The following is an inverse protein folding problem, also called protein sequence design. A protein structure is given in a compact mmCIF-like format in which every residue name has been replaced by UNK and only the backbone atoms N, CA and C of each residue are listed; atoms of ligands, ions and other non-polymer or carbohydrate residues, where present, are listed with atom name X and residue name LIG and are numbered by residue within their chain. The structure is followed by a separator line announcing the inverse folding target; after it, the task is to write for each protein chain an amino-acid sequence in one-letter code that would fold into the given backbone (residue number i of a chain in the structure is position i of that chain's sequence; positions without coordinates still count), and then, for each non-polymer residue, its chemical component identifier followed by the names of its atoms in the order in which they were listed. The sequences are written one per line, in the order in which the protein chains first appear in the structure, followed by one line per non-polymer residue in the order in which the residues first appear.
data_IF_601874562704
#
_entry.id   IF_601874562704
#
_cell.length_a   1.000
_cell.length_b   1.000
_cell.length_c   1.000
_cell.angle_alpha   90.00
_cell.angle_beta   90.00
_cell.angle_gamma   90.00
#
_symmetry.space_group_name_H-M   'P 1'
#
loop_
_entity.id
_entity.type
_entity.pdbx_description
1 polymer ?
#
# COMPACT_ATOMS: atom_id res chain seq x y z
N UNK A 1 -0.04 6.82 51.85
CA UNK A 1 -0.77 6.08 50.73
C UNK A 1 -1.42 6.45 49.10
N UNK A 2 -2.52 6.71 50.96
CA UNK A 2 -3.62 7.27 49.87
C UNK A 2 -3.55 8.53 49.04
N UNK A 3 -2.39 9.55 49.16
CA UNK A 3 -2.67 10.73 48.75
C UNK A 3 -1.83 10.53 47.14
N UNK A 4 -1.19 9.51 46.52
CA UNK A 4 -0.65 9.31 45.90
C UNK A 4 -1.53 8.75 44.71
N UNK A 5 -2.66 8.30 44.97
CA UNK A 5 -3.44 7.88 44.15
C UNK A 5 -4.70 8.92 43.31
N UNK A 6 -4.89 9.99 44.02
CA UNK A 6 -5.48 11.38 43.74
C UNK A 6 -4.44 11.70 42.76
N UNK A 7 -3.45 12.15 42.78
CA UNK A 7 -2.68 12.73 41.60
C UNK A 7 -2.92 11.91 40.63
N UNK A 8 -2.60 10.28 41.08
CA UNK A 8 -2.32 9.59 39.31
C UNK A 8 -3.72 9.90 38.74
N UNK A 9 -4.86 9.79 38.99
CA UNK A 9 -6.00 10.22 38.62
C UNK A 9 -6.22 10.98 37.98
N UNK A 10 -5.46 12.68 38.08
CA UNK A 10 -5.75 13.74 37.69
C UNK A 10 -4.88 13.71 36.29
N UNK A 11 -3.51 13.04 36.40
CA UNK A 11 -2.99 12.75 35.75
C UNK A 11 -3.38 12.18 34.24
N UNK A 12 -3.94 11.07 34.33
CA UNK A 12 -4.64 10.23 33.21
C UNK A 12 -6.42 11.17 32.72
N UNK A 13 -6.67 11.73 33.29
CA UNK A 13 -7.69 12.55 33.13
C UNK A 13 -7.03 13.51 31.77
N UNK A 14 -5.56 13.82 31.83
CA UNK A 14 -4.86 15.54 31.30
C UNK A 14 -4.29 14.76 30.10
N UNK A 15 -3.77 13.55 30.26
CA UNK A 15 -3.62 12.56 28.91
C UNK A 15 -4.59 11.54 28.25
N UNK A 16 -5.49 11.87 28.83
CA UNK A 16 -6.23 11.44 27.85
C UNK A 16 -6.92 12.55 27.08
N UNK A 17 -7.50 13.31 27.15
CA UNK A 17 -7.69 14.87 26.76
C UNK A 17 -6.54 15.36 26.30
N UNK A 18 -4.71 15.08 26.17
CA UNK A 18 -3.89 15.50 25.04
C UNK A 18 -4.38 14.22 24.28
N UNK A 19 -4.64 12.78 24.36
CA UNK A 19 -4.28 11.94 23.56
C UNK A 19 -5.23 12.10 22.15
N UNK A 20 -6.61 12.85 22.57
CA UNK A 20 -7.64 12.79 21.55
C UNK A 20 -7.25 13.50 20.12
N UNK A 21 -6.37 14.88 20.68
CA UNK A 21 -5.97 15.89 19.43
C UNK A 21 -4.53 14.89 19.05
N UNK A 22 -4.16 13.80 19.59
CA UNK A 22 -2.89 13.00 18.74
C UNK A 22 -3.01 11.50 18.67
N UNK A 23 -4.78 11.60 18.54
CA UNK A 23 -5.07 9.89 17.77
C UNK A 23 -4.27 9.63 16.54
N UNK A 24 -3.38 8.64 16.29
CA UNK A 24 -3.52 8.05 14.32
C UNK A 24 -4.93 7.57 13.79
N UNK A 25 -4.60 8.36 12.80
CA UNK A 25 -5.51 7.57 12.14
C UNK A 25 -5.92 6.68 11.73
N UNK A 26 -6.50 5.05 11.12
CA UNK A 26 -6.63 4.18 10.65
C UNK A 26 -5.18 4.27 9.90
N UNK A 27 -4.99 4.99 8.93
CA UNK A 27 -3.90 4.91 7.91
C UNK A 27 -2.69 5.16 8.62
N UNK A 28 -2.79 5.99 9.57
CA UNK A 28 -1.37 6.17 10.13
C UNK A 28 -0.92 5.19 11.28
N UNK A 29 -2.03 4.50 12.23
CA UNK A 29 -2.02 3.03 12.82
C UNK A 29 -1.23 1.99 12.03
N UNK A 30 -1.71 1.75 10.81
CA UNK A 30 -1.69 0.64 9.66
C UNK A 30 -0.07 0.77 9.08
N UNK A 31 0.16 2.18 8.83
CA UNK A 31 1.68 2.31 8.39
C UNK A 31 2.55 2.63 9.52
N UNK A 32 2.37 2.28 10.90
CA UNK A 32 3.15 1.98 11.58
C UNK A 32 3.53 0.81 12.49
N UNK A 33 2.36 0.31 11.83
CA UNK A 33 2.34 -1.42 12.23
C UNK A 33 2.95 -2.45 11.18
N UNK A 34 2.82 -1.94 9.54
CA UNK A 34 3.56 -2.17 8.29
C UNK A 34 5.23 -2.28 8.96
N UNK A 35 5.20 -0.99 9.63
CA UNK A 35 7.11 -0.49 9.39
C UNK A 35 7.27 -1.30 10.29
N UNK A 36 6.96 -1.29 12.00
CA UNK A 36 7.30 -2.36 12.48
C UNK A 36 7.36 -4.22 12.40
N UNK A 37 6.67 -4.38 11.10
CA UNK A 37 7.03 -5.63 10.76
C UNK A 37 7.56 -6.12 9.75
N UNK A 38 8.01 -4.70 8.77
CA UNK A 38 9.23 -4.86 8.25
C UNK A 38 10.42 -4.82 8.56
N UNK A 39 10.36 -3.89 9.86
CA UNK A 39 11.58 -3.79 10.59
C UNK A 39 12.18 -5.30 11.47
N UNK A 40 11.26 -5.65 11.58
CA UNK A 40 11.19 -7.54 12.34
C UNK A 40 11.67 -8.44 11.22
N UNK A 41 11.17 -8.45 9.81
CA UNK A 41 11.25 -8.82 9.07
C UNK A 41 12.50 -8.80 8.45
N UNK A 42 13.50 -7.55 8.40
CA UNK A 42 14.96 -7.31 7.58
C UNK A 42 16.11 -7.73 8.81
N UNK A 43 15.03 -7.76 10.23
CA UNK A 43 16.62 -7.88 11.28
C UNK A 43 16.42 -9.52 11.61
N UNK A 44 15.42 -10.61 11.15
CA UNK A 44 15.32 -11.59 11.42
C UNK A 44 15.89 -12.52 10.41
N UNK A 45 16.40 -11.66 9.08
CA UNK A 45 17.41 -12.42 7.73
C UNK A 45 18.57 -12.80 8.59
N UNK A 46 19.00 -13.99 8.00
CA UNK A 46 20.52 -14.43 8.07
C UNK A 46 21.69 -13.92 6.75
N UNK A 47 22.56 -13.21 6.81
CA UNK A 47 22.62 -12.10 7.80
C UNK A 47 21.50 -10.97 8.06
N UNK A 48 21.60 -10.69 9.40
CA UNK A 48 20.32 -9.30 9.24
C UNK A 48 20.40 -8.11 8.07
N UNK A 49 19.62 -7.61 7.43
CA UNK A 49 19.95 -6.64 6.82
C UNK A 49 19.66 -4.91 7.90
N UNK A 50 20.65 -4.41 8.01
CA UNK A 50 20.40 -2.93 8.64
C UNK A 50 19.22 -2.06 7.06
N UNK A 51 18.94 -0.85 7.34
CA UNK A 51 17.53 -0.55 7.31
C UNK A 51 18.68 0.12 5.91
N UNK A 52 19.77 0.14 6.27
CA UNK A 52 20.78 1.35 5.86
C UNK A 52 21.09 0.65 3.83
N UNK A 53 21.44 -0.56 4.56
CA UNK A 53 21.74 -1.56 3.53
C UNK A 53 20.13 -2.44 2.40
N UNK A 54 19.10 -1.86 2.85
CA UNK A 54 17.98 -2.55 2.21
C UNK A 54 17.82 -1.77 1.06
N UNK A 55 17.44 -2.53 0.25
CA UNK A 55 17.14 -2.34 -1.78
C UNK A 55 15.75 -2.72 -2.05
N UNK A 56 15.30 -3.01 -3.55
CA UNK A 56 14.25 -3.50 -3.37
C UNK A 56 14.44 -4.79 -3.34
N UNK A 57 15.06 -5.79 -3.43
CA UNK A 57 15.46 -7.16 -3.63
C UNK A 57 14.89 -7.04 -2.44
N UNK A 58 15.22 -6.79 -1.50
CA UNK A 58 14.95 -7.09 0.13
C UNK A 58 13.56 -6.87 0.10
N UNK A 59 12.81 -5.51 -0.35
CA UNK A 59 11.33 -5.44 -0.40
C UNK A 59 10.81 -6.97 -1.44
N UNK A 60 10.86 -7.09 -2.37
CA UNK A 60 10.72 -7.72 -2.91
C UNK A 60 10.52 -8.88 -2.20
N UNK A 61 11.73 -9.80 -1.26
CA UNK A 61 11.46 -10.94 -0.51
C UNK A 61 10.30 -10.66 0.57
N UNK A 62 10.29 -9.60 0.92
CA UNK A 62 9.27 -9.33 2.00
C UNK A 62 7.60 -9.51 1.26
N UNK A 63 7.84 -9.11 0.04
CA UNK A 63 6.35 -9.01 -0.16
C UNK A 63 5.81 -10.63 -0.71
N UNK A 64 6.62 -11.37 -1.05
CA UNK A 64 6.86 -12.56 -1.36
C UNK A 64 6.63 -13.46 -0.19
N UNK A 65 7.05 -13.20 0.73
CA UNK A 65 7.39 -13.81 2.29
C UNK A 65 5.59 -13.85 2.95
N UNK A 66 4.73 -12.49 2.66
CA UNK A 66 3.82 -12.01 2.99
C UNK A 66 2.76 -12.98 2.10
N UNK A 67 2.57 -13.24 0.97
CA UNK A 67 1.97 -14.26 0.53
C UNK A 67 1.53 -15.37 1.45
N UNK A 68 2.63 -15.83 1.93
CA UNK A 68 1.90 -17.30 2.98
C UNK A 68 0.64 -16.78 3.79
N UNK A 69 0.49 -15.22 3.95
CA UNK A 69 -0.22 -14.75 4.96
C UNK A 69 -1.30 -14.25 3.99
N UNK A 70 -1.75 -14.61 3.34
CA UNK A 70 -2.54 -14.03 2.09
C UNK A 70 -4.21 -15.00 2.00
N UNK A 71 -5.26 -14.64 1.97
CA UNK A 71 -6.20 -15.55 1.91
C UNK A 71 -7.24 -15.15 0.23
N UNK A 72 -6.72 -14.61 -0.66
CA UNK A 72 -7.11 -14.41 -1.96
C UNK A 72 -6.80 -15.71 -2.65
N UNK A 73 -8.06 -16.51 -3.29
CA UNK A 73 -7.45 -17.44 -4.35
C UNK A 73 -7.38 -17.13 -5.14
N UNK A 74 -5.84 -17.52 -5.54
CA UNK A 74 -5.14 -17.42 -7.18
C UNK A 74 -5.18 -18.82 -7.56
N UNK A 75 -6.06 -18.79 -9.02
CA UNK A 75 -5.89 -19.89 -9.85
C UNK A 75 -4.80 -19.82 -10.62
N UNK A 76 -4.36 -21.40 -10.57
CA UNK A 76 -3.13 -21.68 -11.80
C UNK A 76 -3.61 -21.68 -12.97
N UNK A 77 -2.93 -21.68 -14.33
CA UNK A 77 -3.63 -21.82 -15.79
C UNK A 77 -3.96 -22.63 -15.70
N UNK A 78 -3.50 -24.15 -15.10
CA UNK A 78 -4.27 -25.23 -15.03
C UNK A 78 -5.16 -25.88 -14.60
N UNK A 79 -6.14 -24.97 -13.54
CA UNK A 79 -7.87 -24.86 -12.60
C UNK A 79 -8.25 -24.88 -13.69
N UNK A 80 -9.54 -25.50 -13.72
CA UNK A 80 -10.55 -25.10 -14.53
C UNK A 80 -11.88 -24.30 -13.84
N UNK A 81 -11.40 -23.60 -12.83
CA UNK A 81 -11.82 -22.37 -12.48
C UNK A 81 -10.96 -20.88 -12.74
N UNK A 82 -9.98 -21.62 -13.20
CA UNK A 82 -9.06 -20.22 -14.05
C UNK A 82 -9.71 -18.98 -14.43
N UNK A 83 -9.70 -17.71 -14.29
CA UNK A 83 -10.31 -16.78 -14.40
C UNK A 83 -11.98 -16.49 -14.12
N UNK A 84 -12.18 -17.08 -13.20
CA UNK A 84 -13.57 -17.26 -12.09
C UNK A 84 -13.74 -16.44 -11.17
N UNK A 85 -14.24 -15.44 -11.04
CA UNK A 85 -14.18 -14.82 -9.83
C UNK A 85 -14.78 -15.62 -8.32
N UNK A 86 -15.83 -16.32 -8.69
CA UNK A 86 -16.96 -17.28 -7.78
C UNK A 86 -17.05 -18.47 -7.79
N UNK A 87 -15.99 -18.93 -8.10
CA UNK A 87 -15.68 -20.45 -8.30
C UNK A 87 -17.07 -21.82 -8.10
N UNK A 88 -18.01 -22.27 -8.49
CA UNK A 88 -19.13 -22.88 -7.85
C UNK A 88 -18.60 -24.06 -6.52
N UNK A 89 -16.80 -24.54 -6.69
CA UNK A 89 -16.23 -25.26 -6.02
C UNK A 89 -15.58 -25.35 -5.23
N UNK A 90 -14.51 -25.66 -4.56
CA UNK A 90 -13.12 -25.55 -3.71
C UNK A 90 -12.27 -26.28 -4.72
N UNK A 91 -11.14 -25.49 -4.70
CA UNK A 91 -9.44 -26.13 -5.82
C UNK A 91 -8.41 -25.63 -4.63
N UNK A 92 -7.50 -26.54 -5.37
CA UNK A 92 -5.89 -26.69 -4.71
C UNK A 92 -5.05 -25.41 -4.49
N UNK A 93 -5.66 -24.20 -5.48
CA UNK A 93 -4.88 -23.17 -5.83
C UNK A 93 -4.44 -22.33 -4.70
N UNK A 94 -3.48 -21.93 -4.77
CA UNK A 94 -2.80 -21.21 -3.68
C UNK A 94 -3.59 -19.55 -3.32
N UNK A 95 -3.39 -19.68 -1.62
CA UNK A 95 -3.79 -18.38 -1.34
C UNK A 95 -2.57 -17.43 -1.46
N UNK A 96 -2.67 -16.44 -1.77
CA UNK A 96 -1.79 -15.09 -1.50
C UNK A 96 -2.23 -13.86 -1.24
N UNK A 97 -1.39 -12.94 -1.24
CA UNK A 97 -1.87 -11.91 -0.96
C UNK A 97 -2.73 -11.22 -2.30
N UNK A 98 -3.58 -10.12 -2.45
CA UNK A 98 -4.31 -9.57 -3.12
C UNK A 98 -3.62 -8.34 -3.64
N UNK A 99 -3.50 -8.18 -4.82
CA UNK A 99 -2.30 -6.82 -5.19
C UNK A 99 -2.99 -5.73 -4.80
N UNK A 100 -3.99 -4.89 -4.87
CA UNK A 100 -4.54 -4.09 -3.87
C UNK A 100 -3.99 -3.78 -2.61
N UNK A 101 -3.65 -5.02 -1.88
CA UNK A 101 -3.18 -4.67 -0.44
C UNK A 101 -1.47 -4.67 -0.69
N UNK A 102 -1.12 -5.26 -1.64
CA UNK A 102 0.06 -5.01 -1.26
C UNK A 102 0.53 -3.23 -2.26
N UNK A 103 -0.02 -3.11 -2.96
CA UNK A 103 0.27 -1.69 -3.55
C UNK A 103 -0.08 -0.64 -2.43
N UNK A 104 -1.40 -0.89 -2.12
CA UNK A 104 -1.89 0.07 -0.32
C UNK A 104 -0.38 -0.53 0.26
N UNK A 105 -0.09 -1.55 0.68
CA UNK A 105 1.36 -1.99 1.57
C UNK A 105 2.35 -0.78 0.94
N UNK A 106 2.67 -1.30 -0.09
CA UNK A 106 4.23 -0.46 -0.38
C UNK A 106 4.08 0.79 -0.34
N UNK A 107 2.80 2.33 -0.68
CA UNK A 107 2.51 3.31 -0.38
C UNK A 107 2.90 3.81 0.87
N UNK A 108 1.94 2.80 2.06
CA UNK A 108 2.78 2.89 3.27
C UNK A 108 3.87 2.93 3.83
N UNK A 109 4.76 1.91 3.54
CA UNK A 109 5.84 1.58 3.40
C UNK A 109 7.23 2.75 3.21
N UNK A 110 6.39 3.28 1.98
CA UNK A 110 7.01 4.19 1.04
C UNK A 110 7.31 5.95 2.00
N UNK A 111 6.32 5.66 2.20
CA UNK A 111 5.68 7.46 3.28
C UNK A 111 6.87 6.95 4.73
N UNK A 112 6.55 5.63 5.35
CA UNK A 112 7.03 5.54 6.40
C UNK A 112 8.60 5.63 6.53
N UNK A 113 9.43 4.96 5.31
CA UNK A 113 10.67 5.16 5.29
C UNK A 113 11.41 6.51 5.16
N UNK A 114 10.97 7.34 4.82
CA UNK A 114 11.11 9.35 4.50
C UNK A 114 10.58 9.76 5.69
N UNK A 115 9.58 9.44 6.24
CA UNK A 115 8.99 10.16 7.74
C UNK A 115 10.27 9.24 8.84
N UNK A 116 10.69 8.35 8.76
CA UNK A 116 11.52 7.41 9.62
C UNK A 116 13.30 8.19 9.13
N UNK A 117 13.63 9.09 8.74
CA UNK A 117 14.63 9.89 7.87
C UNK A 117 15.60 9.59 7.04
N UNK A 118 14.79 8.43 5.97
CA UNK A 118 15.61 7.89 5.11
C UNK A 118 15.25 8.99 3.72
N UNK A 119 16.30 8.84 3.02
CA UNK A 119 16.36 9.41 1.77
C UNK A 119 15.04 9.16 0.63
N UNK A 120 14.62 10.28 -0.21
CA UNK A 120 13.57 9.54 -1.26
C UNK A 120 14.48 8.88 -2.22
N UNK A 121 15.76 9.43 -2.77
CA UNK A 121 16.95 8.68 -3.88
C UNK A 121 16.72 7.48 -3.39
N UNK A 122 17.18 6.78 -2.26
CA UNK A 122 17.32 5.92 -1.93
C UNK A 122 15.96 5.02 -1.14
N UNK A 123 14.71 5.39 -1.53
CA UNK A 123 13.65 4.60 -1.00
C UNK A 123 13.65 3.31 -1.51
N UNK A 124 13.91 2.06 -0.76
CA UNK A 124 13.88 1.07 -1.61
C UNK A 124 12.29 0.79 -1.94
N UNK A 125 11.36 1.36 -1.56
CA UNK A 125 10.00 0.76 -1.57
C UNK A 125 9.53 1.72 -3.10
N UNK A 126 10.35 2.88 -3.32
CA UNK A 126 10.07 3.56 -4.65
C UNK A 126 11.05 2.79 -5.73
N UNK A 127 11.86 1.79 -5.45
CA UNK A 127 12.43 1.08 -6.50
C UNK A 127 11.45 0.61 -7.66
N UNK A 128 12.28 0.54 -8.60
CA UNK A 128 11.69 -0.06 -10.18
C UNK A 128 11.34 -1.36 -10.38
N UNK A 129 12.19 -1.93 -9.50
CA UNK A 129 11.95 -3.42 -9.08
C UNK A 129 10.63 -3.75 -8.72
N UNK A 130 10.05 -3.09 -7.91
CA UNK A 130 8.91 -3.42 -7.11
C UNK A 130 7.67 -3.01 -7.87
N UNK A 131 8.03 -1.90 -8.02
CA UNK A 131 6.98 -1.24 -9.46
C UNK A 131 6.46 -2.49 -10.13
N UNK A 132 7.72 -3.24 -11.41
CA UNK A 132 7.18 -4.24 -12.12
C UNK A 132 6.57 -5.53 -11.68
N UNK A 133 7.02 -5.91 -10.15
CA UNK A 133 6.20 -6.81 -9.66
C UNK A 133 5.20 -6.52 -9.25
N UNK A 134 4.72 -5.72 -9.11
CA UNK A 134 3.21 -5.25 -8.48
C UNK A 134 2.76 -5.38 -9.58
N UNK A 135 3.09 -4.70 -11.24
CA UNK A 135 2.00 -4.83 -11.88
C UNK A 135 2.45 -6.39 -12.54
N UNK A 136 2.49 -7.06 -12.56
CA UNK A 136 2.74 -8.68 -12.84
C UNK A 136 1.78 -9.15 -11.84
N UNK A 137 1.47 -8.58 -10.74
CA UNK A 137 1.12 -9.61 -9.74
C UNK A 137 -0.39 -8.80 -10.14
N UNK A 138 -0.82 -7.62 -10.21
CA UNK A 138 -1.96 -7.37 -10.81
C UNK A 138 -2.37 -8.09 -11.88
N UNK A 139 -1.61 -7.93 -12.92
CA UNK A 139 -2.23 -8.43 -14.54
C UNK A 139 -2.39 -10.13 -13.88
N UNK A 140 -2.07 -10.80 -13.74
CA UNK A 140 -1.63 -12.72 -13.22
C UNK A 140 -3.17 -12.74 -12.21
N UNK A 141 -3.14 -11.68 -11.32
CA UNK A 141 -4.87 -11.84 -10.79
C UNK A 141 -5.45 -11.45 -11.30
N UNK A 142 -5.53 -10.50 -11.94
CA UNK A 142 -6.61 -9.89 -13.38
C UNK A 142 -7.20 -11.20 -13.64
N UNK A 143 -6.20 -11.96 -14.65
CA UNK A 143 -6.31 -13.41 -15.49
C UNK A 143 -7.30 -13.97 -14.97
N UNK A 144 -6.37 -14.63 -13.75
CA UNK A 144 -6.54 -15.77 -12.69
C UNK A 144 -8.02 -15.53 -11.91
N UNK A 145 -8.41 -14.23 -11.88
CA UNK A 145 -9.95 -14.19 -11.16
C UNK A 145 -10.91 -13.78 -11.99
N UNK A 146 -10.48 -13.71 -13.09
CA UNK A 146 -11.36 -13.08 -14.05
C UNK A 146 -11.93 -11.60 -13.76
N UNK A 147 -10.99 -10.95 -12.82
CA UNK A 147 -11.58 -9.52 -12.41
C UNK A 147 -10.79 -8.39 -12.82
N UNK A 148 -11.38 -7.94 -13.76
CA UNK A 148 -10.86 -6.08 -14.66
C UNK A 148 -10.34 -5.34 -14.15
N UNK A 149 -9.10 -5.02 -13.67
CA UNK A 149 -8.29 -3.73 -13.61
C UNK A 149 -8.23 -2.39 -13.75
N UNK A 150 -8.72 -2.71 -14.90
CA UNK A 150 -8.15 -1.67 -16.08
C UNK A 150 -8.87 -0.50 -16.09
N UNK A 151 -10.79 -0.86 -15.65
CA UNK A 151 -11.61 -0.19 -15.46
C UNK A 151 -11.09 1.08 -14.84
N UNK A 152 -10.78 1.21 -13.60
CA UNK A 152 -10.65 2.52 -13.09
C UNK A 152 -9.54 3.42 -13.30
N UNK A 153 -8.04 2.75 -14.28
CA UNK A 153 -7.72 3.70 -14.96
C UNK A 153 -7.60 4.20 -16.05
N UNK A 154 -9.11 3.84 -17.07
CA UNK A 154 -9.49 4.89 -17.92
C UNK A 154 -10.76 6.05 -17.90
N UNK A 155 -11.44 5.48 -16.24
CA UNK A 155 -11.93 6.39 -15.72
C UNK A 155 -11.23 8.31 -15.04
N UNK A 156 -10.15 7.78 -14.46
CA UNK A 156 -9.28 8.42 -14.13
C UNK A 156 -8.33 9.30 -15.48
N UNK A 157 -8.14 8.69 -16.59
CA UNK A 157 -7.80 9.33 -17.79
C UNK A 157 -8.87 10.50 -18.32
N UNK A 158 -10.02 9.69 -18.21
CA UNK A 158 -11.01 10.16 -19.10
C UNK A 158 -11.12 12.00 -18.12
N UNK A 159 -11.56 11.98 -16.54
CA UNK A 159 -11.86 12.82 -16.18
C UNK A 159 -10.22 14.04 -16.19
N UNK A 160 -9.17 13.45 -16.28
CA UNK A 160 -8.12 14.48 -16.38
C UNK A 160 -7.96 15.04 -17.85
N UNK A 161 -8.40 14.62 -19.10
CA UNK A 161 -8.89 15.05 -20.24
C UNK A 161 -9.77 16.19 -20.96
N UNK A 162 -10.83 15.64 -19.57
CA UNK A 162 -12.17 16.55 -19.55
C UNK A 162 -11.54 17.81 -18.64
N UNK A 163 -10.83 17.93 -17.83
CA UNK A 163 -10.16 19.40 -17.21
C UNK A 163 -9.19 19.54 -18.00
N UNK A 164 -8.45 19.22 -18.23
CA UNK A 164 -7.62 20.35 -19.47
C UNK A 164 -8.22 20.82 -20.70
N UNK A 165 -9.43 19.85 -21.57
CA UNK A 165 -10.21 21.01 -22.03
C UNK A 165 -11.08 22.48 -21.41
N UNK A 166 -11.47 22.15 -20.86
CA UNK A 166 -11.49 23.68 -19.87
C UNK A 166 -11.02 24.60 -20.09
N UNK A 167 -9.46 24.62 -19.74
CA UNK A 167 -8.77 25.44 -19.51
C UNK A 167 -8.31 26.17 -21.32
N UNK A 168 -8.23 25.02 -22.27
CA UNK A 168 -8.16 25.21 -23.03
C UNK A 168 -9.20 26.55 -23.90
N UNK A 169 -10.39 26.21 -23.21
CA UNK A 169 -11.01 26.64 -24.28
C UNK A 169 -11.58 28.29 -23.38
N UNK A 170 -11.33 28.74 -22.36
CA UNK A 170 -11.09 29.89 -21.82
C UNK A 170 -10.24 30.63 -22.58
N UNK A 171 -8.72 30.12 -22.62
CA UNK A 171 -7.57 31.04 -23.46
C UNK A 171 -7.85 31.26 -24.38
N UNK A 172 -8.54 30.54 -25.47
CA UNK A 172 -9.02 30.74 -26.55
C UNK A 172 -9.99 32.00 -27.21
N UNK A 173 -10.94 31.48 -26.09
CA UNK A 173 -11.99 33.08 -26.48
C UNK A 173 -11.55 34.57 -25.58
N UNK A 174 -10.58 33.98 -24.36
CA UNK A 174 -10.05 35.80 -24.10
C UNK A 174 -8.98 36.22 -25.28
N UNK A 175 -7.88 35.40 -25.48
CA UNK A 175 -7.44 35.67 -27.06
C UNK A 175 -8.23 36.59 -28.13
N UNK A 176 -9.24 35.72 -28.79
CA UNK A 176 -9.83 36.65 -29.36
C UNK A 176 -10.69 38.00 -29.09
N UNK A 177 -11.06 37.58 -27.95
CA UNK A 177 -11.56 39.21 -27.31
C UNK A 177 -10.24 40.29 -27.88
N UNK A 178 -9.22 40.46 -27.14
CA UNK A 178 -7.91 40.67 -27.37
C UNK A 178 -8.19 41.37 -28.61
N UNK A 179 -7.88 40.88 -29.51
CA UNK A 179 -8.26 41.59 -30.92
C UNK A 179 -9.01 42.38 -31.60
#
# INVERSE_FOLDING_TARGET
MSSGRGKEVAEEGSDAAANQHNTPSRYESQKRRDWNTFGHYIRNQRPPVPLSQCNGNHVLEFLRYLDQFGKTKVHLPGCMFYGQPDPPAPCACPLRQAWGSLDALIGRLRAAYEENGGSPERNPFASGIIRVYLREVKECQALARGVPYKKQKKKKKQKEEEDDGDDDDEDGSSSRHAM
#
